data_IF_367758138701
#
_entry.id   IF_367758138701
#
_cell.length_a   1.000
_cell.length_b   1.000
_cell.length_c   1.000
_cell.angle_alpha   90.00
_cell.angle_beta   90.00
_cell.angle_gamma   90.00
#
_symmetry.space_group_name_H-M   'P 1'
#
loop_
_entity.id
_entity.type
_entity.pdbx_description
1 polymer ?
#
# COMPACT_ATOMS: atom_id res chain seq x y z
N UNK A 1 -3.58 -4.07 -48.82
CA UNK A 1 -3.20 -3.60 -48.09
C UNK A 1 -3.58 -3.04 -46.61
N UNK A 2 -5.12 -3.65 -46.41
CA UNK A 2 -5.47 -3.59 -44.94
C UNK A 2 -5.67 -5.18 -44.05
N UNK A 3 -5.03 -6.34 -44.97
CA UNK A 3 -4.60 -7.41 -43.85
C UNK A 3 -3.20 -7.43 -43.15
N UNK A 4 -2.08 -5.74 -43.29
CA UNK A 4 -1.22 -6.29 -42.79
C UNK A 4 -1.47 -5.94 -41.23
N UNK A 5 -1.80 -4.83 -41.29
CA UNK A 5 -1.81 -3.93 -39.70
C UNK A 5 -2.86 -5.05 -38.95
N UNK A 6 -3.99 -5.57 -39.16
CA UNK A 6 -4.99 -6.23 -38.90
C UNK A 6 -4.30 -7.38 -38.03
N UNK A 7 -3.16 -8.21 -38.88
CA UNK A 7 -2.22 -9.56 -38.76
C UNK A 7 -1.57 -8.88 -37.86
N UNK A 8 -1.03 -7.50 -37.75
CA UNK A 8 0.07 -7.05 -36.66
C UNK A 8 -0.60 -6.74 -35.16
N UNK A 9 -2.00 -6.33 -35.28
CA UNK A 9 -2.82 -6.27 -33.84
C UNK A 9 -3.08 -7.73 -33.70
N UNK A 10 -3.69 -8.81 -34.54
CA UNK A 10 -4.22 -10.21 -33.76
C UNK A 10 -2.67 -10.82 -33.24
N UNK A 11 -1.15 -10.40 -33.91
CA UNK A 11 -0.14 -10.96 -33.37
C UNK A 11 0.23 -10.35 -32.03
N UNK A 12 0.13 -8.91 -32.25
CA UNK A 12 0.42 -8.21 -30.43
C UNK A 12 -0.35 -8.57 -29.60
N UNK A 13 -1.83 -8.73 -29.94
CA UNK A 13 -2.76 -9.09 -28.78
C UNK A 13 -2.52 -10.63 -28.51
N UNK A 14 -1.79 -11.81 -29.44
CA UNK A 14 -1.61 -12.64 -28.17
C UNK A 14 -0.19 -12.32 -27.52
N UNK A 15 0.75 -11.91 -28.23
CA UNK A 15 1.90 -11.14 -27.31
C UNK A 15 1.34 -10.97 -25.91
N UNK A 16 0.53 -9.98 -25.55
CA UNK A 16 0.14 -9.33 -24.34
C UNK A 16 -0.82 -10.45 -23.75
N UNK A 17 -1.55 -11.26 -24.33
CA UNK A 17 -2.02 -12.52 -23.44
C UNK A 17 -1.01 -13.14 -23.15
N UNK A 18 0.14 -13.77 -23.75
CA UNK A 18 1.58 -13.98 -23.42
C UNK A 18 2.15 -13.86 -22.21
N UNK A 19 1.71 -11.88 -21.73
CA UNK A 19 3.01 -11.49 -21.02
C UNK A 19 3.52 -10.37 -21.34
N UNK A 20 3.92 -10.72 -22.65
CA UNK A 20 4.71 -9.80 -23.49
C UNK A 20 4.12 -8.23 -23.65
N UNK A 21 4.27 -7.97 -22.62
CA UNK A 21 4.07 -6.21 -22.57
C UNK A 21 4.46 -5.49 -23.36
N UNK A 22 5.57 -5.36 -23.50
CA UNK A 22 7.23 -4.39 -23.98
C UNK A 22 6.63 -4.48 -26.09
N UNK A 23 5.64 -5.09 -26.08
CA UNK A 23 5.09 -5.07 -27.64
C UNK A 23 4.74 -4.28 -28.05
N UNK A 24 5.11 -3.20 -28.93
CA UNK A 24 4.45 -2.30 -29.85
C UNK A 24 3.98 -2.76 -30.91
N UNK A 25 3.10 -2.13 -32.00
CA UNK A 25 2.81 -1.79 -33.30
C UNK A 25 2.92 -0.73 -33.99
N UNK A 26 3.53 -1.07 -35.02
CA UNK A 26 3.97 0.30 -35.71
C UNK A 26 2.54 1.25 -36.44
N UNK A 27 2.48 2.29 -36.55
CA UNK A 27 1.00 3.03 -36.88
C UNK A 27 1.59 3.12 -38.31
N UNK A 28 1.28 2.21 -39.27
CA UNK A 28 1.36 2.56 -40.35
C UNK A 28 -0.11 3.57 -41.20
N UNK A 29 -0.94 3.95 -40.74
CA UNK A 29 -2.17 4.63 -41.54
C UNK A 29 -2.85 5.37 -40.26
N UNK A 30 -3.48 6.64 -41.11
CA UNK A 30 -3.91 7.36 -40.28
C UNK A 30 -5.62 7.31 -40.44
N UNK A 31 -5.90 6.42 -40.36
CA UNK A 31 -7.79 5.79 -40.41
C UNK A 31 -7.93 5.14 -39.33
N UNK A 32 -8.85 4.47 -38.85
CA UNK A 32 -9.57 3.64 -37.71
C UNK A 32 -8.33 2.48 -37.15
N UNK A 33 -7.00 2.11 -38.75
CA UNK A 33 -6.59 1.26 -37.94
C UNK A 33 -5.24 1.33 -37.44
N UNK A 34 -4.68 3.26 -37.78
CA UNK A 34 -4.04 3.49 -36.98
C UNK A 34 -4.48 3.85 -35.63
N UNK A 35 -5.58 4.26 -35.79
CA UNK A 35 -5.91 4.54 -34.34
C UNK A 35 -6.22 3.53 -33.50
N UNK A 36 -6.57 2.71 -33.73
CA UNK A 36 -6.69 0.88 -32.95
C UNK A 36 -5.03 0.72 -32.58
N UNK A 37 -4.32 0.80 -33.71
CA UNK A 37 -2.79 0.66 -33.18
C UNK A 37 -1.90 1.53 -31.99
N UNK A 38 -2.33 2.29 -32.49
CA UNK A 38 -1.94 4.00 -30.78
C UNK A 38 -2.59 3.34 -29.60
N UNK A 39 -4.09 2.95 -29.59
CA UNK A 39 -4.74 2.51 -28.61
C UNK A 39 -4.13 1.10 -28.06
N UNK A 40 -3.76 -0.10 -29.07
CA UNK A 40 -3.31 -1.21 -28.48
C UNK A 40 -1.67 -0.43 -27.69
N UNK A 41 -1.11 0.30 -28.24
CA UNK A 41 0.27 0.29 -27.92
C UNK A 41 0.32 1.28 -26.24
N UNK A 42 -0.67 2.27 -26.49
CA UNK A 42 -1.16 2.92 -25.13
C UNK A 42 -2.13 1.87 -24.01
N UNK A 43 -2.46 0.60 -24.02
CA UNK A 43 -2.60 -0.67 -23.89
C UNK A 43 -1.60 -1.32 -23.14
N UNK A 44 -0.29 -1.75 -24.06
CA UNK A 44 0.78 -2.20 -24.03
C UNK A 44 1.64 -1.54 -22.65
N UNK A 45 1.65 -0.57 -23.01
CA UNK A 45 2.68 0.68 -22.17
C UNK A 45 1.96 0.25 -20.92
N UNK A 46 0.67 0.57 -20.14
CA UNK A 46 -0.01 0.33 -19.44
C UNK A 46 0.10 -0.16 -18.99
N UNK A 47 -0.41 -1.70 -19.40
CA UNK A 47 0.27 -3.15 -18.61
C UNK A 47 1.56 -3.44 -18.62
N UNK A 48 2.35 -2.98 -19.06
CA UNK A 48 4.05 -2.81 -19.09
C UNK A 48 4.65 -2.28 -17.28
N UNK A 49 3.94 -1.01 -17.29
CA UNK A 49 4.05 0.14 -16.35
C UNK A 49 3.18 -0.72 -14.93
N UNK A 50 2.69 -1.66 -15.44
CA UNK A 50 1.48 -1.95 -14.17
C UNK A 50 2.54 -3.04 -12.97
N UNK A 51 3.13 -4.17 -14.38
CA UNK A 51 3.86 -5.05 -14.27
C UNK A 51 4.89 -4.78 -13.46
N UNK A 52 5.69 -3.74 -14.16
CA UNK A 52 7.32 -3.24 -13.45
C UNK A 52 6.74 -2.16 -12.04
N UNK A 53 5.88 -1.97 -11.88
CA UNK A 53 5.23 -1.55 -10.55
C UNK A 53 4.66 -2.50 -9.70
N UNK A 54 4.13 -4.26 -10.03
CA UNK A 54 4.14 -4.93 -9.09
C UNK A 54 5.10 -5.67 -8.99
N UNK A 55 6.18 -5.71 -9.89
CA UNK A 55 7.70 -6.56 -9.68
C UNK A 55 8.05 -5.62 -8.39
N UNK A 56 8.44 -4.27 -8.57
CA UNK A 56 8.73 -3.28 -7.53
C UNK A 56 8.84 -3.15 -6.15
N UNK A 57 7.45 -3.23 -6.09
CA UNK A 57 6.35 -3.34 -4.95
C UNK A 57 6.58 -4.62 -4.22
N UNK A 58 7.25 -6.39 -4.58
CA UNK A 58 7.30 -7.28 -4.50
C UNK A 58 8.68 -7.37 -3.99
N UNK A 59 9.56 -6.31 -4.49
CA UNK A 59 10.66 -6.27 -4.23
C UNK A 59 10.78 -6.07 -2.96
N UNK A 60 10.69 -4.23 -3.03
CA UNK A 60 10.29 -3.18 -2.18
C UNK A 60 9.73 -3.98 -0.73
N UNK A 61 8.74 -5.02 -0.55
CA UNK A 61 7.91 -5.69 0.55
C UNK A 61 9.38 -6.96 0.93
N UNK A 62 9.88 -7.79 0.37
CA UNK A 62 10.55 -8.40 0.41
C UNK A 62 12.11 -7.75 0.99
N UNK A 63 12.04 -6.79 0.61
CA UNK A 63 13.41 -5.92 1.39
C UNK A 63 12.77 -5.69 3.15
N UNK A 64 11.81 -5.10 3.16
CA UNK A 64 11.40 -4.86 4.43
C UNK A 64 10.81 -5.24 5.44
N UNK A 65 10.57 -6.88 4.86
CA UNK A 65 10.28 -8.04 5.83
C UNK A 65 11.31 -8.55 6.09
N UNK A 66 12.69 -8.20 5.35
CA UNK A 66 14.14 -9.10 6.26
C UNK A 66 14.52 -8.43 6.78
N UNK A 67 14.51 -7.24 7.10
CA UNK A 67 15.24 -6.38 8.52
C UNK A 67 14.24 -7.34 9.37
N UNK A 68 13.23 -7.17 9.90
CA UNK A 68 12.73 -7.76 11.14
C UNK A 68 13.07 -8.58 11.32
N UNK A 69 13.18 -9.64 10.27
CA UNK A 69 12.84 -11.12 10.58
C UNK A 69 15.02 -11.42 10.61
N UNK A 70 16.31 -10.24 10.20
CA UNK A 70 17.20 -10.58 10.49
C UNK A 70 17.61 -9.98 12.06
N UNK A 71 17.15 -8.92 12.14
CA UNK A 71 16.78 -8.86 13.88
C UNK A 71 16.01 -9.53 14.52
N UNK A 72 15.00 -10.25 14.47
CA UNK A 72 14.51 -11.32 15.38
C UNK A 72 15.73 -12.52 15.41
N UNK A 73 16.15 -13.03 14.15
CA UNK A 73 16.88 -13.92 14.39
C UNK A 73 18.03 -14.11 14.71
N UNK A 74 18.94 -12.48 15.24
CA UNK A 74 20.07 -12.45 15.48
C UNK A 74 20.25 -12.21 16.57
N UNK A 75 18.85 -11.74 17.11
CA UNK A 75 18.53 -11.61 18.98
C UNK A 75 18.33 -13.45 19.63
N UNK A 76 17.51 -14.17 18.82
CA UNK A 76 17.32 -15.21 18.84
C UNK A 76 18.85 -16.09 19.07
N UNK A 77 19.84 -15.87 18.09
CA UNK A 77 20.76 -16.53 17.87
C UNK A 77 21.76 -16.25 19.06
N UNK A 78 21.65 -15.04 19.56
CA UNK A 78 22.69 -14.52 20.47
C UNK A 78 22.15 -14.81 21.78
N UNK A 79 20.56 -15.13 22.15
CA UNK A 79 20.11 -15.56 23.23
C UNK A 79 20.42 -17.48 23.14
N UNK A 80 20.78 -17.74 22.26
CA UNK A 80 21.28 -19.39 21.79
C UNK A 80 22.52 -19.46 22.67
N UNK A 81 23.41 -18.53 21.77
CA UNK A 81 24.77 -18.89 21.82
C UNK A 81 25.33 -18.81 23.43
N UNK A 82 24.56 -17.91 24.39
CA UNK A 82 24.86 -17.53 25.77
C UNK A 82 25.03 -16.38 25.89
N UNK A 83 24.98 -15.55 24.34
CA UNK A 83 25.85 -14.41 24.57
C UNK A 83 24.59 -13.19 25.70
N UNK A 84 23.75 -12.74 24.57
CA UNK A 84 22.43 -12.45 25.74
C UNK A 84 21.59 -13.49 26.64
N UNK A 85 21.19 -12.66 27.62
CA UNK A 85 20.30 -13.59 28.29
C UNK A 85 18.84 -12.64 28.10
N UNK A 86 17.98 -13.96 28.24
CA UNK A 86 16.85 -13.89 28.02
C UNK A 86 16.00 -13.01 29.56
N UNK A 87 16.06 -11.67 29.00
CA UNK A 87 15.41 -10.95 29.70
C UNK A 87 14.28 -10.44 29.82
N UNK A 88 13.49 -9.57 30.84
CA UNK A 88 12.23 -9.27 30.39
C UNK A 88 12.09 -7.91 29.12
N UNK A 89 12.97 -7.15 29.10
CA UNK A 89 13.40 -5.89 28.29
C UNK A 89 13.72 -6.91 27.02
N UNK A 90 14.60 -7.87 26.67
CA UNK A 90 14.73 -8.62 25.59
C UNK A 90 13.71 -9.32 24.96
N UNK A 91 12.69 -9.88 25.67
CA UNK A 91 11.08 -11.17 25.55
C UNK A 91 10.47 -9.47 24.88
N UNK A 92 10.37 -8.43 25.54
CA UNK A 92 9.92 -7.06 24.97
C UNK A 92 9.89 -6.62 23.56
N UNK A 93 11.34 -6.53 23.20
CA UNK A 93 12.05 -6.06 22.27
C UNK A 93 11.33 -6.99 21.02
N UNK A 94 11.59 -8.22 21.04
CA UNK A 94 11.88 -9.22 20.23
C UNK A 94 9.80 -9.32 20.05
N UNK A 95 9.12 -9.20 21.18
CA UNK A 95 7.52 -9.10 20.55
C UNK A 95 6.87 -7.68 20.27
N UNK A 96 7.96 -6.55 20.55
CA UNK A 96 7.70 -5.45 19.29
C UNK A 96 8.16 -5.77 17.91
N UNK A 97 9.05 -6.48 18.11
CA UNK A 97 9.08 -6.82 16.30
C UNK A 97 8.40 -7.47 15.66
N UNK A 98 8.00 -8.45 16.58
CA UNK A 98 6.83 -9.36 16.51
C UNK A 98 5.70 -8.61 15.79
N UNK A 99 4.87 -7.72 16.50
CA UNK A 99 3.58 -7.18 16.35
C UNK A 99 3.93 -5.92 15.10
N UNK A 100 5.09 -5.19 15.00
CA UNK A 100 5.83 -4.59 13.41
C UNK A 100 5.32 -5.67 12.42
N UNK A 101 5.89 -6.93 12.27
CA UNK A 101 5.67 -7.71 11.08
C UNK A 101 4.35 -8.40 10.84
N UNK A 102 3.66 -8.51 12.13
CA UNK A 102 1.86 -8.45 11.46
C UNK A 102 1.21 -7.31 11.55
N UNK A 103 1.66 -6.41 11.90
CA UNK A 103 1.06 -5.04 11.14
C UNK A 103 1.41 -4.80 9.22
N UNK A 104 2.67 -5.34 9.21
CA UNK A 104 3.48 -5.02 7.74
C UNK A 104 2.51 -6.15 6.91
N UNK A 105 1.95 -6.99 7.27
CA UNK A 105 1.45 -8.23 7.03
C UNK A 105 0.24 -7.99 6.57
N UNK A 106 -0.40 -7.30 7.77
CA UNK A 106 -1.94 -7.07 7.59
C UNK A 106 -1.69 -5.97 6.66
N UNK A 107 -1.56 -4.64 6.74
CA UNK A 107 -1.52 -3.58 5.59
C UNK A 107 -0.99 -4.19 4.35
N UNK A 108 -0.23 -5.16 3.98
CA UNK A 108 0.03 -6.04 2.65
C UNK A 108 -0.95 -6.76 2.38
N UNK A 109 -1.88 -7.52 3.00
CA UNK A 109 -3.27 -7.77 2.68
C UNK A 109 -4.55 -6.79 2.30
N UNK A 110 -4.58 -5.89 3.18
CA UNK A 110 -5.24 -4.57 2.59
C UNK A 110 -5.89 -4.11 1.35
N UNK A 111 -4.09 -3.83 1.37
CA UNK A 111 -3.49 -3.14 -0.24
C UNK A 111 -3.64 -4.09 -1.32
N UNK A 112 -3.59 -5.35 -1.02
CA UNK A 112 -4.09 -6.48 -2.05
C UNK A 112 -5.18 -6.15 -2.69
N UNK A 113 -5.96 -6.65 -1.25
CA UNK A 113 -7.92 -6.62 -1.35
C UNK A 113 -8.41 -5.07 -1.67
N UNK A 114 -7.58 -3.94 -1.76
CA UNK A 114 -8.07 -3.10 -2.25
C UNK A 114 -7.58 -3.03 -3.83
N UNK A 115 -6.85 -3.56 -4.76
CA UNK A 115 -6.25 -3.53 -5.79
C UNK A 115 -6.87 -4.68 -6.37
N UNK A 116 -7.73 -5.77 -5.95
CA UNK A 116 -8.89 -6.79 -6.68
C UNK A 116 -10.09 -6.13 -6.43
N UNK A 117 -10.15 -4.76 -6.08
CA UNK A 117 -11.73 -4.40 -5.17
C UNK A 117 -12.18 -5.04 -4.74
N UNK A 118 -12.20 -5.80 -3.65
CA UNK A 118 -12.52 -6.67 -3.00
C UNK A 118 -12.92 -6.11 -1.11
N UNK A 119 -12.17 -5.05 -1.31
CA UNK A 119 -12.50 -4.14 -0.35
C UNK A 119 -14.29 -3.87 0.28
N UNK A 120 -14.93 -4.71 1.58
CA UNK A 120 -16.28 -4.16 1.24
C UNK A 120 -16.29 -2.92 2.23
N UNK A 121 -16.39 -1.54 1.89
CA UNK A 121 -16.83 -0.67 2.89
C UNK A 121 -17.97 -0.88 3.47
N UNK A 122 -17.98 -0.93 4.92
CA UNK A 122 -19.27 -0.92 5.55
C UNK A 122 -19.78 1.25 5.58
N UNK A 123 -20.28 1.50 4.52
CA UNK A 123 -20.37 2.88 4.42
C UNK A 123 -21.90 3.44 5.10
N UNK A 124 -21.53 4.28 6.20
CA UNK A 124 -22.49 4.59 6.56
C UNK A 124 -22.27 6.09 7.34
N UNK A 125 -23.37 6.79 7.66
CA UNK A 125 -22.90 8.28 7.87
C UNK A 125 -21.90 8.65 9.00
N UNK A 126 -21.32 8.75 9.17
CA UNK A 126 -20.21 9.55 10.02
C UNK A 126 -19.69 10.57 10.74
N UNK A 127 -19.82 11.01 11.92
CA UNK A 127 -19.46 12.11 12.81
C UNK A 127 -17.72 11.81 12.30
N UNK A 128 -17.33 12.87 11.71
CA UNK A 128 -15.60 13.03 11.22
C UNK A 128 -14.84 13.62 12.24
N UNK A 129 -15.80 14.85 13.24
CA UNK A 129 -15.29 15.29 14.47
C UNK A 129 -14.87 14.34 15.44
N UNK A 130 -16.38 13.39 15.67
CA UNK A 130 -15.81 12.82 16.87
C UNK A 130 -14.96 11.81 16.48
N UNK A 131 -14.79 10.97 15.13
CA UNK A 131 -13.49 10.23 14.76
C UNK A 131 -12.42 10.89 15.05
N UNK A 132 -12.01 11.80 14.72
CA UNK A 132 -10.90 12.90 14.68
C UNK A 132 -10.52 13.07 16.37
N UNK A 133 -11.73 13.33 17.52
CA UNK A 133 -11.38 13.44 18.52
C UNK A 133 -11.24 12.50 19.62
N UNK A 134 -11.47 11.03 19.00
CA UNK A 134 -11.17 9.87 19.54
C UNK A 134 -9.72 9.20 19.45
N UNK A 135 -9.70 9.90 18.22
CA UNK A 135 -8.00 9.15 17.57
C UNK A 135 -7.33 10.26 18.10
N UNK A 136 -6.88 11.25 17.98
CA UNK A 136 -6.13 12.01 18.64
C UNK A 136 -6.23 11.66 20.54
N UNK A 137 -6.97 11.78 20.47
CA UNK A 137 -6.80 11.26 22.29
C UNK A 137 -6.58 10.29 22.38
N UNK A 138 -6.65 9.07 21.56
CA UNK A 138 -5.60 7.48 22.07
C UNK A 138 -4.25 8.15 21.56
N UNK A 139 -3.83 9.38 20.86
CA UNK A 139 -2.95 8.96 20.08
C UNK A 139 -2.11 9.65 21.27
N UNK A 140 -2.60 10.99 21.89
CA UNK A 140 -2.42 12.08 23.12
C UNK A 140 -1.61 10.79 24.30
N UNK A 141 -2.37 9.81 24.47
CA UNK A 141 -1.64 8.81 25.70
C UNK A 141 -0.56 8.02 25.25
N UNK A 142 -0.48 8.05 23.99
CA UNK A 142 1.12 7.05 23.64
C UNK A 142 2.23 8.08 23.43
N UNK A 143 2.06 9.13 23.22
CA UNK A 143 3.11 10.20 23.11
C UNK A 143 3.51 10.93 24.43
N UNK A 144 5.13 10.66 24.61
CA UNK A 144 5.95 12.04 25.29
C UNK A 144 5.33 13.35 25.71
N UNK A 145 4.52 13.40 26.28
CA UNK A 145 3.96 15.54 26.49
C UNK A 145 5.28 16.33 26.48
N UNK A 146 6.08 15.39 26.38
CA UNK A 146 7.73 16.58 27.18
C UNK A 146 8.03 17.21 25.08
N UNK A 147 8.22 16.00 24.47
CA UNK A 147 8.62 15.97 23.12
C UNK A 147 7.60 16.35 22.21
N UNK A 148 6.19 16.29 21.83
CA UNK A 148 5.16 16.05 21.18
C UNK A 148 3.75 16.93 21.42
N UNK A 149 3.56 17.60 21.01
CA UNK A 149 1.85 18.38 21.78
C UNK A 149 1.30 18.32 20.13
N UNK A 150 0.12 17.31 20.51
CA UNK A 150 -0.92 17.35 19.29
C UNK A 150 -2.12 18.65 19.79
N UNK A 151 -2.44 19.26 18.97
CA UNK A 151 -3.53 20.23 19.09
C UNK A 151 -4.78 20.44 18.00
N UNK A 152 -6.05 19.73 18.37
CA UNK A 152 -6.69 19.50 17.41
C UNK A 152 -7.88 20.97 17.59
N UNK A 153 -7.99 21.87 16.11
CA UNK A 153 -8.89 22.60 15.94
C UNK A 153 -9.65 22.81 15.28
N UNK A 154 -10.87 22.77 15.35
CA UNK A 154 -12.01 22.31 14.72
C UNK A 154 -12.29 23.74 13.89
N UNK A 155 -12.74 24.72 13.36
CA UNK A 155 -13.29 25.54 12.95
C UNK A 155 -14.50 25.35 12.32
N UNK A 156 -15.61 26.11 12.29
CA UNK A 156 -17.10 25.57 11.51
C UNK A 156 -18.16 25.48 12.51
N UNK A 157 -19.21 25.64 11.96
CA UNK A 157 -20.56 25.36 12.87
C UNK A 157 -21.06 24.46 11.57
N UNK A 158 -20.92 23.39 11.09
CA UNK A 158 -22.10 22.64 10.46
C UNK A 158 -21.53 21.20 10.97
N UNK A 159 -22.81 20.15 10.48
CA UNK A 159 -22.50 18.84 10.56
C UNK A 159 -21.33 18.37 9.85
N UNK A 160 -20.28 17.53 10.36
CA UNK A 160 -19.26 17.53 10.18
C UNK A 160 -19.85 15.69 9.75
N UNK A 161 -20.66 15.23 9.10
CA UNK A 161 -20.91 14.26 8.56
C UNK A 161 -20.64 13.81 7.40
N UNK A 162 -19.93 12.34 7.45
CA UNK A 162 -19.25 11.83 5.45
C UNK A 162 -20.28 10.80 5.79
N UNK A 163 -20.19 10.04 4.73
CA UNK A 163 -20.66 9.23 4.19
C UNK A 163 -19.21 8.13 3.82
N UNK A 164 -19.01 7.53 4.87
CA UNK A 164 -17.70 6.56 5.01
C UNK A 164 -17.57 5.26 6.13
N UNK A 165 -16.52 4.69 6.14
CA UNK A 165 -16.39 3.47 6.76
C UNK A 165 -15.45 3.80 7.85
N UNK A 166 -16.11 3.92 9.31
CA UNK A 166 -15.80 4.51 10.33
C UNK A 166 -14.15 3.68 10.43
N UNK A 167 -14.55 2.54 10.34
CA UNK A 167 -12.78 1.70 11.18
C UNK A 167 -11.75 1.85 9.69
N UNK A 168 -12.44 2.57 8.46
CA UNK A 168 -11.61 3.37 7.50
C UNK A 168 -10.88 4.72 7.45
N UNK A 169 -11.72 4.97 8.20
CA UNK A 169 -11.53 6.68 8.43
C UNK A 169 -10.67 6.57 9.75
N UNK A 170 -10.57 6.23 10.75
CA UNK A 170 -9.99 6.13 12.09
C UNK A 170 -8.48 5.24 11.42
N UNK A 171 -8.17 4.43 11.04
CA UNK A 171 -6.86 4.06 10.47
C UNK A 171 -6.56 5.00 9.76
N UNK A 172 -7.04 5.88 8.61
CA UNK A 172 -6.35 6.84 8.02
C UNK A 172 -5.73 7.50 8.69
N UNK A 173 -6.23 8.08 9.97
CA UNK A 173 -6.11 9.36 10.65
C UNK A 173 -5.00 9.09 11.56
N UNK A 174 -4.87 7.56 12.04
CA UNK A 174 -3.85 6.67 12.73
C UNK A 174 -2.59 6.69 11.83
N UNK A 175 -2.82 7.05 10.86
CA UNK A 175 -1.43 6.32 9.91
C UNK A 175 -0.70 7.54 9.61
N UNK A 176 -1.84 9.28 9.53
CA UNK A 176 -1.25 10.41 9.17
C UNK A 176 -0.55 10.63 10.47
N UNK A 177 -1.18 10.30 11.86
CA UNK A 177 -0.63 10.66 13.26
C UNK A 177 0.68 10.32 13.05
N UNK A 178 0.74 8.70 12.70
CA UNK A 178 2.27 8.19 13.15
C UNK A 178 2.86 8.19 11.87
N UNK A 179 2.49 9.02 10.88
CA UNK A 179 3.74 9.18 10.37
C UNK A 179 4.19 10.72 9.99
N UNK A 180 3.11 11.84 10.94
CA UNK A 180 3.54 13.05 11.60
C UNK A 180 4.94 13.01 12.55
N UNK A 181 4.99 11.82 13.71
CA UNK A 181 5.69 11.77 14.96
C UNK A 181 6.82 10.90 14.09
N UNK A 182 7.03 10.35 13.10
CA UNK A 182 8.49 9.96 12.99
C UNK A 182 9.64 10.67 12.21
N UNK A 183 8.89 12.00 11.58
CA UNK A 183 9.80 13.01 10.95
C UNK A 183 9.37 14.78 11.80
#
# INVERSE_FOLDING_TARGET
>A
HLLRPINALTKGTRKLIAGHFTTRIPVTTMDELGRLSDDFNILAMTLDKNEQNRRQWVADISHELRTPLAILRGEIEAIQDGIRKPGAKTIEALHGEIMHLERMVSDLYELSMSDIGALNYKMVDVNLKGILEGTVEQFKQRLDPEKISIQLDVSGAGPYSVLADPDRLQQLFINLLENSTRY
#
